data_IF_438981138670
#
_entry.id   IF_438981138670
#
_cell.length_a   1.000
_cell.length_b   1.000
_cell.length_c   1.000
_cell.angle_alpha   90.00
_cell.angle_beta   90.00
_cell.angle_gamma   90.00
#
_symmetry.space_group_name_H-M   'P 1'
#
loop_
_entity.id
_entity.type
_entity.pdbx_description
1 polymer ?
#
# COMPACT_ATOMS: atom_id res chain seq x y z
N UNK A 1 -0.98 16.61 -24.82
CA UNK A 1 0.09 15.45 -24.57
C UNK A 1 -0.56 14.52 -23.14
N UNK A 2 -1.40 13.79 -22.58
CA UNK A 2 -2.06 13.44 -21.55
C UNK A 2 -0.45 13.00 -21.30
N UNK A 3 -0.50 13.88 -20.01
CA UNK A 3 1.13 13.68 -19.05
C UNK A 3 0.40 12.59 -18.24
N UNK A 4 0.97 11.40 -18.17
CA UNK A 4 1.01 10.19 -17.86
C UNK A 4 1.93 10.32 -16.52
N UNK A 5 1.81 11.00 -15.74
CA UNK A 5 2.20 11.23 -14.32
C UNK A 5 3.36 10.10 -13.78
N UNK A 6 3.92 9.55 -14.45
CA UNK A 6 4.93 8.30 -14.22
C UNK A 6 5.59 8.80 -12.99
N UNK A 7 4.69 8.63 -12.05
CA UNK A 7 4.96 8.42 -10.56
C UNK A 7 6.03 7.38 -10.85
N UNK A 8 7.38 7.33 -10.71
CA UNK A 8 8.31 6.07 -10.53
C UNK A 8 8.20 5.65 -9.53
N UNK A 9 6.90 4.94 -9.35
CA UNK A 9 6.65 3.80 -7.86
C UNK A 9 8.62 3.32 -7.77
N UNK A 10 8.47 4.01 -6.64
CA UNK A 10 9.93 3.75 -6.13
C UNK A 10 9.99 2.11 -5.51
N UNK A 11 11.11 1.59 -6.20
CA UNK A 11 11.86 0.25 -6.22
C UNK A 11 11.80 0.11 -4.80
N UNK A 12 11.64 -1.19 -3.96
CA UNK A 12 11.51 -1.86 -2.90
C UNK A 12 10.83 -0.94 -1.83
N UNK A 13 9.99 -0.55 -2.46
CA UNK A 13 9.03 0.51 -1.40
C UNK A 13 7.83 -0.07 -0.96
N UNK A 14 7.25 -0.27 -0.47
CA UNK A 14 5.47 -1.22 0.14
C UNK A 14 4.54 -0.34 -0.14
N UNK A 15 3.17 -0.65 -0.78
CA UNK A 15 2.18 0.33 -1.20
C UNK A 15 0.73 -0.54 -0.73
N UNK A 16 0.13 0.45 -0.35
CA UNK A 16 -1.25 -0.28 -0.03
C UNK A 16 -2.47 1.12 -0.51
N UNK A 17 -3.66 0.84 -0.55
CA UNK A 17 -4.64 2.02 -0.97
C UNK A 17 -5.41 1.78 0.45
N UNK A 18 -5.94 2.85 0.60
CA UNK A 18 -6.94 3.12 1.59
C UNK A 18 -8.28 3.86 0.31
N UNK A 19 -9.16 3.24 0.48
CA UNK A 19 -10.32 2.89 -0.28
C UNK A 19 -10.91 4.14 0.75
N UNK A 20 -11.02 5.29 0.05
CA UNK A 20 -11.88 6.18 0.61
C UNK A 20 -12.53 7.47 -0.54
N UNK A 21 -14.23 7.47 0.19
CA UNK A 21 -14.85 8.37 -1.09
C UNK A 21 -14.21 10.49 -0.97
N UNK A 22 -14.12 10.65 -1.47
CA UNK A 22 -14.54 10.56 -2.90
C UNK A 22 -13.22 9.55 -3.81
N UNK A 23 -12.02 9.91 -3.38
CA UNK A 23 -10.67 9.38 -3.69
C UNK A 23 -9.88 8.44 -3.03
N UNK A 24 -9.35 7.64 -3.95
CA UNK A 24 -8.44 6.53 -3.09
C UNK A 24 -6.96 6.83 -2.72
N UNK A 25 -6.71 6.75 -1.48
CA UNK A 25 -5.26 7.12 -0.98
C UNK A 25 -4.28 6.10 -1.15
N UNK A 26 -3.01 5.87 -2.07
CA UNK A 26 -2.46 5.14 -1.98
C UNK A 26 -1.13 5.61 -1.42
N UNK A 27 -0.88 4.69 -0.59
CA UNK A 27 0.47 5.40 0.40
C UNK A 27 1.46 4.07 0.29
N UNK A 28 2.72 5.10 0.03
CA UNK A 28 3.69 3.85 0.12
C UNK A 28 4.92 3.99 1.36
N UNK A 29 5.72 2.82 1.71
CA UNK A 29 6.67 2.88 2.72
C UNK A 29 8.31 2.63 2.04
N UNK A 30 9.21 3.32 3.36
CA UNK A 30 10.57 2.48 2.61
C UNK A 30 10.64 1.25 3.37
N UNK A 31 9.86 0.80 4.12
CA UNK A 31 10.17 -0.29 5.27
C UNK A 31 8.70 -1.22 5.51
N UNK A 32 8.69 -2.37 5.46
CA UNK A 32 7.82 -3.46 5.70
C UNK A 32 7.06 -3.10 6.68
N UNK A 33 7.81 -2.86 7.97
CA UNK A 33 7.08 -2.76 9.43
C UNK A 33 6.41 -1.33 9.50
N UNK A 34 6.81 -0.08 8.60
CA UNK A 34 6.13 1.48 8.91
C UNK A 34 5.11 0.75 7.87
N UNK A 35 5.20 0.29 6.78
CA UNK A 35 3.53 -0.22 6.00
C UNK A 35 2.66 -1.12 7.35
N UNK A 36 3.05 -1.91 7.54
CA UNK A 36 2.19 -3.11 8.33
C UNK A 36 1.92 -2.49 9.10
N UNK A 37 2.26 -1.07 10.12
CA UNK A 37 2.29 -0.36 11.34
C UNK A 37 0.77 0.82 10.58
N UNK A 38 1.10 1.22 9.87
CA UNK A 38 0.19 1.89 8.95
C UNK A 38 -1.19 1.74 8.52
N UNK A 39 -0.95 0.29 7.90
CA UNK A 39 -1.89 -0.73 7.64
C UNK A 39 -2.97 -1.07 8.36
N UNK A 40 -2.37 -1.23 9.47
CA UNK A 40 -3.26 -1.87 10.76
C UNK A 40 -3.89 -0.98 11.91
N UNK A 41 -3.48 0.22 11.29
CA UNK A 41 -4.08 0.98 11.99
C UNK A 41 -4.78 1.81 11.48
N UNK A 42 -5.04 2.03 9.93
CA UNK A 42 -6.29 2.25 9.06
C UNK A 42 -7.46 0.92 9.01
N UNK A 43 -6.71 -0.43 9.16
CA UNK A 43 -7.66 -1.69 9.07
C UNK A 43 -8.41 -1.44 10.71
N UNK A 44 -7.86 -1.33 11.60
CA UNK A 44 -8.57 -0.93 12.94
C UNK A 44 -9.57 -0.03 13.15
N UNK A 45 -9.08 1.52 12.18
CA UNK A 45 -10.01 2.31 11.84
C UNK A 45 -11.07 2.22 11.42
N UNK A 46 -11.20 0.53 10.65
CA UNK A 46 -12.76 0.59 10.14
C UNK A 46 -12.67 1.54 8.37
N UNK A 47 -11.37 1.26 8.43
CA UNK A 47 -11.42 2.16 7.14
C UNK A 47 -10.99 0.85 6.16
N UNK A 48 -11.42 0.93 4.86
CA UNK A 48 -11.02 -0.11 3.80
C UNK A 48 -9.93 0.19 3.55
N UNK A 49 -9.03 -0.74 3.22
CA UNK A 49 -7.63 -0.98 2.97
C UNK A 49 -6.87 -2.17 2.52
N UNK A 50 -6.74 -2.00 1.10
CA UNK A 50 -5.59 -2.82 -0.09
C UNK A 50 -4.63 -2.95 0.20
N UNK A 51 -3.58 -3.77 0.60
CA UNK A 51 -2.28 -4.35 0.34
C UNK A 51 -2.02 -4.40 -0.98
N UNK A 52 -1.08 -3.71 -1.60
CA UNK A 52 -0.52 -3.97 -2.68
C UNK A 52 0.70 -4.81 -2.96
N UNK A 53 1.38 -5.02 -1.69
CA UNK A 53 3.35 -5.35 -1.48
C UNK A 53 4.22 -4.52 -1.99
N UNK A 54 5.04 -4.90 -2.02
CA UNK A 54 6.37 -4.31 -2.40
C UNK A 54 6.41 -4.28 -3.72
N UNK A 55 6.57 -2.90 -4.48
CA UNK A 55 7.14 -2.77 -5.60
C UNK A 55 8.32 -2.90 -6.01
N UNK A 56 8.78 -4.14 -6.98
CA UNK A 56 9.91 -4.07 -7.43
C UNK A 56 10.59 -3.33 -8.45
N UNK A 57 10.08 -2.52 -9.29
CA UNK A 57 10.22 -1.48 -10.42
C UNK A 57 9.47 -1.80 -11.19
N UNK A 58 8.54 -3.25 -11.34
CA UNK A 58 8.12 -3.71 -12.54
C UNK A 58 6.70 -4.31 -12.32
N UNK A 59 6.62 -5.03 -11.61
CA UNK A 59 5.75 -5.61 -10.33
C UNK A 59 5.36 -5.01 -9.25
N UNK A 60 4.39 -5.61 -8.31
CA UNK A 60 4.39 -5.87 -7.08
C UNK A 60 5.13 -7.60 -6.66
N UNK A 61 5.91 -7.24 -5.67
CA UNK A 61 6.00 -8.56 -4.93
C UNK A 61 5.61 -8.61 -3.85
N UNK A 62 5.68 -9.72 -2.95
CA UNK A 62 5.28 -10.02 -1.27
C UNK A 62 3.91 -9.07 -1.35
N UNK A 63 2.91 -9.18 -2.34
CA UNK A 63 1.31 -9.04 -2.09
C UNK A 63 0.58 -9.70 -1.26
N UNK A 64 1.01 -10.78 0.05
CA UNK A 64 0.51 -11.78 0.80
C UNK A 64 0.23 -10.80 1.56
N UNK A 65 -0.77 -10.55 1.60
CA UNK A 65 -1.67 -9.49 2.92
C UNK A 65 -0.96 -9.89 4.17
N UNK A 66 -0.27 -8.87 4.85
CA UNK A 66 0.66 -9.19 6.37
C UNK A 66 -0.72 -9.91 7.39
N UNK A 67 -0.52 -11.28 7.09
CA UNK A 67 -1.33 -12.04 7.93
C UNK A 67 -2.02 -10.71 9.31
N UNK A 68 -2.79 -10.31 9.31
CA UNK A 68 -3.52 -10.24 10.62
C UNK A 68 -3.28 -11.52 11.16
N UNK A 69 -2.72 -11.76 12.16
CA UNK A 69 -2.52 -13.11 12.94
C UNK A 69 -3.68 -12.07 14.01
N UNK A 70 -5.09 -12.30 13.72
CA UNK A 70 -5.56 -12.38 15.01
C UNK A 70 -6.48 -13.59 15.17
N UNK A 71 -6.32 -13.76 16.36
CA UNK A 71 -7.22 -15.48 16.57
C UNK A 71 -8.63 -14.99 16.53
#
# INVERSE_FOLDING_TARGET
MKLRKNFPMGKDKYYFTIKSVPNNITIFRKTKEAAMTAFRKYERAGKEIEWLGKWDGKKFVENAMPATAGS
#
